data_IF_456028711231
#
_entry.id   IF_456028711231
#
_cell.length_a   1.000
_cell.length_b   1.000
_cell.length_c   1.000
_cell.angle_alpha   90.00
_cell.angle_beta   90.00
_cell.angle_gamma   90.00
#
_symmetry.space_group_name_H-M   'P 1'
#
loop_
_entity.id
_entity.type
_entity.pdbx_description
1 polymer ?
#
# COMPACT_ATOMS: atom_id res chain seq x y z
N UNK A 1 38.60 -87.46 -27.84
CA UNK A 1 38.41 -88.83 -26.74
C UNK A 1 38.16 -87.66 -25.29
N UNK A 2 37.28 -88.86 -24.59
CA UNK A 2 37.15 -88.46 -23.21
C UNK A 2 35.33 -88.04 -23.41
N UNK A 3 34.71 -88.62 -23.17
CA UNK A 3 33.44 -88.57 -22.37
C UNK A 3 33.28 -88.20 -21.18
N UNK A 4 31.79 -87.27 -20.79
CA UNK A 4 31.17 -86.39 -20.09
C UNK A 4 30.15 -87.47 -19.65
N UNK A 5 29.81 -87.64 -18.34
CA UNK A 5 28.71 -88.65 -17.68
C UNK A 5 27.25 -87.78 -17.29
N UNK A 6 26.77 -87.71 -17.97
CA UNK A 6 25.83 -86.90 -17.30
C UNK A 6 24.80 -87.85 -15.57
N UNK A 7 24.79 -86.77 -14.97
CA UNK A 7 24.15 -87.05 -13.49
C UNK A 7 22.90 -86.13 -13.61
N UNK A 8 21.29 -86.82 -13.64
CA UNK A 8 20.46 -85.97 -13.34
C UNK A 8 20.44 -86.09 -12.04
N UNK A 9 20.04 -84.80 -11.21
CA UNK A 9 19.50 -85.40 -9.76
C UNK A 9 18.14 -84.23 -9.84
N UNK A 10 16.90 -85.34 -9.80
CA UNK A 10 15.79 -84.56 -9.52
C UNK A 10 15.63 -83.98 -7.56
N UNK A 11 14.94 -82.97 -7.66
CA UNK A 11 15.24 -81.70 -6.45
C UNK A 11 13.40 -82.18 -6.54
N UNK A 12 13.06 -82.31 -5.46
CA UNK A 12 11.47 -82.01 -5.41
C UNK A 12 11.64 -80.42 -4.95
N UNK A 13 10.28 -79.96 -5.05
CA UNK A 13 9.44 -78.68 -4.88
C UNK A 13 8.95 -78.88 -3.97
N UNK A 14 8.76 -78.75 -2.86
CA UNK A 14 8.32 -77.85 -1.77
C UNK A 14 8.02 -76.68 -1.68
N UNK A 15 6.31 -76.44 -1.97
CA UNK A 15 5.69 -75.45 -2.08
C UNK A 15 4.98 -74.71 -0.69
N UNK A 16 6.06 -73.72 -0.61
CA UNK A 16 5.52 -72.84 0.59
C UNK A 16 5.04 -71.54 0.33
N UNK A 17 3.18 -71.78 0.50
CA UNK A 17 2.90 -70.56 0.56
C UNK A 17 3.11 -69.30 1.38
N UNK A 18 3.53 -68.78 0.82
CA UNK A 18 3.91 -67.19 1.85
C UNK A 18 2.66 -66.67 1.47
N UNK A 19 2.32 -66.00 3.32
CA UNK A 19 0.67 -65.47 3.03
C UNK A 19 1.15 -63.74 3.09
N UNK A 20 1.21 -63.26 1.78
CA UNK A 20 1.35 -61.72 1.85
C UNK A 20 0.70 -60.50 2.57
N UNK A 21 1.56 -59.87 3.82
CA UNK A 21 0.37 -59.65 4.63
C UNK A 21 1.21 -57.91 4.03
N UNK A 22 -0.40 -57.37 4.13
CA UNK A 22 -0.24 -55.78 3.28
C UNK A 22 0.20 -55.06 4.33
N UNK A 23 1.55 -54.37 4.81
CA UNK A 23 1.86 -53.56 6.01
C UNK A 23 1.47 -52.45 4.96
N UNK A 24 -0.01 -51.82 5.70
CA UNK A 24 -0.07 -50.51 5.30
C UNK A 24 1.05 -49.46 6.28
N UNK A 25 1.88 -49.01 5.61
CA UNK A 25 2.69 -47.76 6.16
C UNK A 25 1.76 -46.65 6.22
N UNK A 26 1.49 -46.27 7.23
CA UNK A 26 0.74 -44.99 7.67
C UNK A 26 2.04 -43.88 7.90
N UNK A 27 2.30 -43.32 7.05
CA UNK A 27 3.85 -42.21 7.10
C UNK A 27 3.27 -41.51 7.84
N UNK A 28 3.58 -40.62 8.78
CA UNK A 28 3.45 -39.55 9.81
C UNK A 28 3.34 -38.25 8.81
N UNK A 29 1.87 -38.18 8.68
CA UNK A 29 1.96 -36.63 7.61
C UNK A 29 2.55 -35.20 8.32
N UNK A 30 3.73 -34.71 7.24
CA UNK A 30 3.93 -33.84 7.00
C UNK A 30 2.89 -32.23 7.86
N UNK A 31 3.24 -31.87 8.92
CA UNK A 31 2.69 -31.03 9.05
C UNK A 31 2.76 -29.79 8.33
N UNK A 32 1.52 -29.70 7.67
CA UNK A 32 0.96 -28.45 6.60
C UNK A 32 1.33 -27.39 7.39
N UNK A 33 2.38 -26.72 6.43
CA UNK A 33 2.60 -25.35 7.08
C UNK A 33 2.09 -24.01 6.60
N UNK A 34 0.70 -23.99 7.43
CA UNK A 34 -0.20 -22.58 7.51
C UNK A 34 0.80 -21.47 7.08
N UNK A 35 1.03 -21.14 5.97
CA UNK A 35 1.59 -19.73 5.76
C UNK A 35 0.56 -18.65 6.70
N UNK A 36 1.26 -18.29 7.94
CA UNK A 36 0.04 -16.86 8.58
C UNK A 36 0.05 -16.02 7.28
N UNK A 37 -1.20 -15.91 6.56
CA UNK A 37 -1.65 -14.77 6.07
C UNK A 37 -1.54 -14.01 6.93
N UNK A 38 -0.32 -13.01 7.17
CA UNK A 38 0.09 -11.69 7.81
C UNK A 38 -1.43 -11.04 7.22
N UNK A 39 -2.42 -10.95 8.21
CA UNK A 39 -3.76 -9.73 7.34
C UNK A 39 -3.00 -8.43 7.84
N UNK A 40 -2.68 -7.98 6.48
CA UNK A 40 -2.69 -6.47 6.62
C UNK A 40 -2.78 -5.93 7.35
N UNK A 41 -2.62 -4.84 7.40
CA UNK A 41 -2.84 -4.18 8.74
C UNK A 41 -4.29 -3.21 8.00
N UNK A 42 -5.36 -3.31 8.05
CA UNK A 42 -6.50 -2.76 7.59
C UNK A 42 -6.36 -1.39 8.20
N UNK A 43 -6.30 -0.46 7.47
CA UNK A 43 -6.72 0.99 7.35
C UNK A 43 -8.13 0.97 7.94
N UNK A 44 -8.02 2.46 8.44
CA UNK A 44 -10.02 2.31 8.83
C UNK A 44 -10.49 4.01 8.17
N UNK A 45 -11.44 4.00 7.48
CA UNK A 45 -12.16 5.11 7.14
C UNK A 45 -12.97 5.77 8.36
N UNK A 46 -12.87 5.56 9.34
CA UNK A 46 -13.47 6.62 10.47
C UNK A 46 -13.42 8.06 10.65
N UNK A 47 -11.59 7.77 10.11
CA UNK A 47 -11.38 9.37 10.15
C UNK A 47 -11.43 9.85 9.06
N UNK A 48 -12.27 9.87 8.26
CA UNK A 48 -12.67 10.66 6.56
C UNK A 48 -13.66 11.59 7.29
N UNK A 49 -13.21 12.70 6.62
CA UNK A 49 -12.53 13.16 5.27
C UNK A 49 -11.20 13.02 5.19
N UNK A 50 -10.03 12.78 6.69
CA UNK A 50 -8.40 12.78 7.09
C UNK A 50 -8.28 10.91 6.35
N UNK A 51 -7.05 10.66 5.99
CA UNK A 51 -6.68 9.46 6.22
C UNK A 51 -6.62 8.97 7.51
N UNK A 52 -6.36 7.50 7.51
CA UNK A 52 -5.61 6.82 8.92
C UNK A 52 -4.00 7.00 9.02
N UNK A 53 -4.18 7.42 10.33
CA UNK A 53 -2.87 8.13 10.52
C UNK A 53 -1.78 6.96 10.78
N UNK A 54 -2.38 5.90 11.20
CA UNK A 54 -1.63 4.87 11.30
C UNK A 54 -1.50 4.17 9.89
N UNK A 55 -2.08 4.45 8.82
CA UNK A 55 -1.72 4.42 7.12
C UNK A 55 -0.77 5.24 6.53
N UNK A 56 -1.20 6.48 6.55
CA UNK A 56 -1.31 7.24 5.69
C UNK A 56 -0.66 8.84 6.98
N UNK A 57 0.41 8.67 7.59
CA UNK A 57 0.68 9.49 8.39
C UNK A 57 0.95 11.43 7.86
N UNK A 58 1.59 10.99 6.72
CA UNK A 58 2.47 12.02 5.64
C UNK A 58 3.62 12.29 6.02
N UNK A 59 3.98 11.64 4.87
CA UNK A 59 5.82 11.43 4.93
C UNK A 59 6.00 12.63 3.74
N UNK A 60 6.94 13.46 4.56
CA UNK A 60 7.48 14.74 3.44
C UNK A 60 8.23 14.43 2.89
N UNK A 61 9.04 15.33 1.25
CA UNK A 61 10.17 14.95 0.79
C UNK A 61 11.03 16.18 1.52
N UNK A 62 12.44 15.81 1.49
CA UNK A 62 13.35 15.94 2.29
C UNK A 62 14.40 16.95 1.54
N UNK A 63 13.96 17.27 0.02
CA UNK A 63 14.45 18.13 -0.85
C UNK A 63 13.51 19.76 -0.89
N UNK A 64 12.46 19.17 -0.03
CA UNK A 64 11.68 21.05 -0.05
C UNK A 64 11.58 21.24 1.69
N UNK A 65 12.47 22.38 2.00
CA UNK A 65 12.65 22.66 2.67
C UNK A 65 12.13 24.40 3.03
N UNK A 66 12.18 25.27 3.62
CA UNK A 66 11.83 26.33 3.39
C UNK A 66 12.80 27.52 2.43
N UNK A 67 14.19 27.01 2.69
CA UNK A 67 15.69 27.24 2.11
C UNK A 67 15.29 27.28 0.87
N UNK A 68 14.27 25.98 -0.08
CA UNK A 68 14.52 25.44 -1.01
C UNK A 68 13.27 25.85 -1.95
N UNK A 69 12.03 26.24 -1.11
CA UNK A 69 11.02 27.07 -1.85
C UNK A 69 10.93 27.65 -3.02
N UNK A 70 11.92 28.21 -3.20
CA UNK A 70 11.81 29.36 -4.32
C UNK A 70 12.41 27.89 -5.91
N UNK A 71 12.97 27.37 -5.46
CA UNK A 71 13.62 26.44 -6.59
C UNK A 71 12.84 25.10 -6.53
N UNK A 72 11.76 24.96 -5.73
CA UNK A 72 10.97 23.67 -5.72
C UNK A 72 9.64 24.06 -6.31
N UNK A 73 8.46 24.07 -4.94
CA UNK A 73 7.22 23.97 -5.06
C UNK A 73 7.03 25.56 -5.37
N UNK A 74 7.40 26.45 -5.12
CA UNK A 74 7.31 27.81 -6.05
C UNK A 74 7.53 28.04 -7.67
N UNK A 75 8.19 26.73 -7.99
CA UNK A 75 8.50 27.15 -9.54
C UNK A 75 7.72 26.34 -10.32
N UNK A 76 7.18 27.37 -11.20
CA UNK A 76 5.95 26.89 -12.03
C UNK A 76 6.08 25.62 -12.49
N UNK A 77 5.44 24.24 -12.46
CA UNK A 77 5.59 23.11 -13.39
C UNK A 77 6.57 22.35 -12.39
N UNK A 78 6.89 22.55 -11.36
CA UNK A 78 8.05 21.69 -10.59
C UNK A 78 7.24 20.01 -9.87
N UNK A 79 5.92 20.22 -9.46
CA UNK A 79 5.49 19.16 -8.77
C UNK A 79 5.50 18.49 -10.41
N UNK A 80 5.05 18.86 -11.61
CA UNK A 80 4.62 17.53 -12.17
C UNK A 80 6.09 16.59 -12.50
N UNK A 81 7.16 17.60 -12.50
CA UNK A 81 8.85 16.67 -12.68
C UNK A 81 8.67 15.84 -11.49
N UNK A 82 8.39 15.84 -10.26
CA UNK A 82 8.17 14.86 -9.11
C UNK A 82 6.97 14.00 -9.01
N UNK A 83 5.75 14.24 -9.58
CA UNK A 83 4.80 13.22 -9.73
C UNK A 83 4.76 12.11 -10.13
N UNK A 84 4.59 10.78 -9.27
CA UNK A 84 4.60 9.70 -10.33
C UNK A 84 4.05 9.12 -11.27
N UNK A 85 4.13 8.55 -11.99
CA UNK A 85 3.37 8.20 -13.31
C UNK A 85 2.68 7.21 -12.80
N UNK A 86 1.50 7.31 -13.59
CA UNK A 86 0.20 6.69 -13.50
C UNK A 86 0.28 4.89 -13.71
N UNK A 87 1.13 4.50 -13.92
CA UNK A 87 1.55 3.35 -13.72
C UNK A 87 2.05 2.83 -12.61
N UNK A 88 2.79 3.53 -11.37
CA UNK A 88 2.54 3.19 -10.17
C UNK A 88 1.84 3.86 -9.02
N UNK A 89 0.73 4.73 -9.19
CA UNK A 89 -0.30 5.20 -8.66
C UNK A 89 -1.20 4.24 -8.40
N UNK A 90 -1.68 4.01 -9.64
CA UNK A 90 -3.00 2.74 -10.16
C UNK A 90 -3.06 1.68 -9.27
N UNK A 91 -1.81 0.82 -9.29
CA UNK A 91 -1.95 -0.63 -8.57
C UNK A 91 -1.86 0.04 -7.05
N UNK A 92 -1.38 0.95 -6.49
CA UNK A 92 -1.28 1.17 -5.37
C UNK A 92 -2.85 1.76 -4.80
N UNK A 93 -3.10 2.55 -5.46
CA UNK A 93 -4.90 2.81 -5.28
C UNK A 93 -5.29 1.53 -5.03
N UNK A 94 -5.73 0.64 -5.98
CA UNK A 94 -6.40 -0.64 -5.78
C UNK A 94 -5.72 -1.68 -4.70
N UNK A 95 -4.65 -1.46 -4.43
CA UNK A 95 -4.41 -2.18 -2.98
C UNK A 95 -4.65 -1.44 -1.71
N UNK A 96 -4.79 -0.26 -1.74
CA UNK A 96 -5.10 0.67 -0.48
C UNK A 96 -6.44 0.60 -0.42
N UNK A 97 -7.34 1.00 -1.66
CA UNK A 97 -8.80 1.25 -1.77
C UNK A 97 -9.31 -0.20 -0.78
N UNK A 98 -8.46 -1.75 -1.11
CA UNK A 98 -8.79 -2.82 0.06
C UNK A 98 -8.16 -2.58 1.58
N UNK A 99 -7.19 -2.52 1.14
CA UNK A 99 -6.35 -1.76 2.58
C UNK A 99 -7.48 -1.13 3.79
N UNK A 100 -7.73 0.19 3.31
CA UNK A 100 -9.21 0.69 4.00
C UNK A 100 -10.13 0.79 4.17
N UNK A 101 -10.54 -0.73 3.44
CA UNK A 101 -11.81 -1.49 3.34
C UNK A 101 -13.03 -0.42 2.99
N UNK A 102 -12.82 -0.14 1.98
CA UNK A 102 -14.00 0.89 1.25
C UNK A 102 -15.04 -0.07 1.36
N UNK A 103 -15.74 0.61 1.04
CA UNK A 103 -17.53 -0.63 0.64
C UNK A 103 -17.84 -0.61 -1.09
N UNK A 104 -17.13 0.90 -1.39
CA UNK A 104 -16.88 0.92 -3.17
C UNK A 104 -15.36 0.70 -3.25
N UNK A 105 -15.43 -0.32 -4.54
CA UNK A 105 -14.06 -0.81 -4.89
C UNK A 105 -14.02 -0.04 -6.09
N UNK A 106 -14.70 1.00 -6.51
CA UNK A 106 -14.46 1.58 -8.24
C UNK A 106 -13.29 2.49 -8.08
N UNK A 107 -12.26 2.26 -8.75
CA UNK A 107 -10.89 3.37 -8.43
C UNK A 107 -11.51 4.55 -9.51
N UNK A 108 -12.81 4.80 -9.83
CA UNK A 108 -12.84 6.13 -10.31
C UNK A 108 -13.23 7.21 -9.29
N UNK A 109 -14.23 6.59 -8.42
CA UNK A 109 -14.73 7.17 -7.01
C UNK A 109 -13.78 7.73 -6.22
N UNK A 110 -12.39 7.27 -6.76
CA UNK A 110 -11.21 8.11 -5.32
C UNK A 110 -9.95 8.65 -6.53
N UNK A 111 -9.51 9.61 -6.19
CA UNK A 111 -7.99 9.31 -6.30
C UNK A 111 -6.87 9.38 -5.34
N UNK A 112 -5.83 8.61 -6.10
CA UNK A 112 -4.94 8.61 -5.34
C UNK A 112 -3.89 9.73 -4.89
N UNK A 113 -4.13 9.99 -3.83
CA UNK A 113 -3.62 12.01 -3.24
C UNK A 113 -2.91 11.41 -2.24
N UNK A 114 -1.74 12.62 -2.08
CA UNK A 114 -0.89 12.60 -1.69
C UNK A 114 -1.21 13.69 -0.49
N UNK A 115 -1.25 13.03 0.47
CA UNK A 115 -2.07 13.51 1.86
C UNK A 115 -1.06 14.88 2.49
N UNK A 116 -0.22 14.73 2.25
CA UNK A 116 0.85 16.12 2.42
C UNK A 116 1.31 16.25 0.39
N UNK A 117 0.18 17.18 0.19
CA UNK A 117 0.48 17.81 -1.39
C UNK A 117 1.46 18.11 -1.65
N UNK A 118 2.19 17.59 -2.96
CA UNK A 118 3.60 17.64 -3.38
C UNK A 118 3.98 19.21 -3.70
N UNK A 119 2.92 20.09 -3.89
CA UNK A 119 2.75 21.34 -4.00
C UNK A 119 3.17 22.26 -2.19
N UNK A 120 2.54 21.35 -1.24
CA UNK A 120 3.43 21.73 0.00
C UNK A 120 4.99 20.77 0.17
N UNK A 121 5.37 19.97 -0.98
CA UNK A 121 6.66 19.48 -0.61
C UNK A 121 6.21 17.53 0.77
N UNK A 122 5.16 17.15 0.23
CA UNK A 122 4.76 16.40 0.41
C UNK A 122 5.82 15.02 -0.22
N UNK A 123 5.83 13.76 0.13
CA UNK A 123 6.58 12.83 -0.33
C UNK A 123 5.97 12.15 -1.81
N UNK A 124 6.78 11.88 -3.07
CA UNK A 124 5.93 11.91 -4.14
C UNK A 124 5.51 9.91 -4.38
N UNK A 125 6.69 9.47 -3.32
CA UNK A 125 6.30 7.89 -3.76
C UNK A 125 6.39 7.04 -2.48
N UNK A 126 6.16 7.71 -0.94
CA UNK A 126 5.61 7.15 0.20
C UNK A 126 4.78 6.68 -0.17
N UNK A 127 4.25 5.23 -0.04
CA UNK A 127 2.63 4.75 0.61
C UNK A 127 2.26 5.30 1.67
N UNK A 128 3.28 6.10 2.52
CA UNK A 128 2.50 6.53 3.91
C UNK A 128 2.26 7.82 3.51
N UNK A 129 2.57 8.45 2.28
CA UNK A 129 1.52 10.10 1.99
C UNK A 129 0.85 10.16 0.68
N UNK A 130 0.30 8.62 0.37
CA UNK A 130 -0.34 8.27 -0.58
C UNK A 130 -1.54 7.43 -0.06
N UNK A 131 -2.70 7.89 -0.30
CA UNK A 131 -4.54 7.18 -0.26
C UNK A 131 -5.46 7.66 -1.35
N UNK A 132 -6.04 6.63 -0.84
CA UNK A 132 -7.29 6.53 -1.99
C UNK A 132 -8.38 7.80 -1.13
N UNK A 133 -8.29 9.01 -1.72
CA UNK A 133 -8.86 9.81 -1.05
C UNK A 133 -10.46 10.01 -1.86
N UNK A 134 -11.28 9.70 -1.32
CA UNK A 134 -13.10 9.55 -1.96
C UNK A 134 -13.26 11.24 -2.81
N UNK A 135 -13.64 10.95 -4.17
CA UNK A 135 -14.51 12.02 -4.60
C UNK A 135 -15.67 12.40 -4.03
N UNK A 136 -16.54 11.47 -3.65
CA UNK A 136 -17.92 12.20 -2.80
C UNK A 136 -17.71 12.24 -1.32
N UNK A 137 -18.88 13.45 -1.46
CA UNK A 137 -18.51 13.86 0.10
C UNK A 137 -18.15 12.85 1.80
N UNK A 138 -17.28 13.07 1.90
CA UNK A 138 -17.53 12.24 3.31
C UNK A 138 -17.01 13.14 4.59
N UNK A 139 -17.73 12.34 5.86
CA UNK A 139 -18.01 13.33 7.20
C UNK A 139 -19.05 14.18 7.23
N UNK A 140 -19.30 14.84 8.58
CA UNK A 140 -19.98 16.10 8.90
C UNK A 140 -19.73 17.35 7.83
N UNK A 141 -18.41 17.50 7.75
CA UNK A 141 -18.13 18.34 6.87
C UNK A 141 -17.80 18.50 5.44
N UNK A 142 -18.06 17.55 4.74
CA UNK A 142 -18.90 17.65 3.53
C UNK A 142 -16.95 17.39 2.53
N UNK A 143 -16.02 17.07 3.13
CA UNK A 143 -15.07 17.05 2.82
C UNK A 143 -14.89 16.20 1.82
N UNK A 144 -14.28 16.46 0.15
CA UNK A 144 -14.21 16.00 -0.85
C UNK A 144 -12.51 16.04 -1.42
N UNK A 145 -12.06 15.73 -2.09
CA UNK A 145 -10.74 15.18 -3.02
C UNK A 145 -10.60 16.66 -3.77
N UNK A 146 -11.62 17.47 -4.28
CA UNK A 146 -11.69 18.49 -4.71
C UNK A 146 -11.68 19.73 -4.11
N UNK A 147 -12.35 19.42 -2.80
CA UNK A 147 -12.24 20.66 -1.90
C UNK A 147 -10.91 20.51 -1.35
N UNK A 148 -9.90 19.41 -1.05
CA UNK A 148 -8.68 19.28 -0.63
C UNK A 148 -8.33 20.07 -1.71
N UNK A 149 -7.86 19.98 -2.79
CA UNK A 149 -7.14 20.58 -3.94
C UNK A 149 -7.44 22.29 -3.62
N UNK A 150 -8.57 22.40 -3.63
CA UNK A 150 -8.82 24.31 -3.19
C UNK A 150 -7.98 24.69 -2.01
N UNK A 151 -7.96 24.04 -0.78
CA UNK A 151 -7.36 23.88 -0.09
C UNK A 151 -5.20 24.25 -0.04
N UNK A 152 -5.19 23.15 -0.82
CA UNK A 152 -3.74 23.15 -0.97
C UNK A 152 -3.19 24.06 -1.96
N UNK A 153 -4.03 24.26 -2.85
CA UNK A 153 -3.64 25.57 -4.11
C UNK A 153 -3.72 26.97 -2.91
N UNK A 154 -4.75 27.54 -2.17
CA UNK A 154 -4.43 28.37 -1.27
C UNK A 154 -3.28 28.46 -0.32
N UNK A 155 -2.75 27.53 0.29
CA UNK A 155 -1.83 27.32 1.42
C UNK A 155 0.02 27.37 0.10
N UNK A 156 -0.23 26.73 -0.62
CA UNK A 156 1.06 26.46 -1.49
C UNK A 156 1.24 28.26 -1.53
N UNK A 157 0.17 28.74 -2.34
CA UNK A 157 0.11 30.20 -2.60
C UNK A 157 0.89 31.39 -1.68
N UNK A 158 -0.36 30.95 -0.25
CA UNK A 158 0.50 31.75 1.07
C UNK A 158 1.79 31.52 1.47
N UNK A 159 2.56 30.03 1.23
CA UNK A 159 3.52 29.59 1.32
C UNK A 159 4.63 30.39 0.42
N UNK A 160 4.58 30.54 -0.96
CA UNK A 160 5.41 31.19 -2.11
C UNK A 160 5.35 32.21 -1.61
N UNK A 161 4.16 33.55 -1.23
CA UNK A 161 4.75 34.83 -1.39
C UNK A 161 5.00 35.45 0.07
N UNK A 162 4.72 34.27 0.94
CA UNK A 162 5.68 34.71 2.09
C UNK A 162 4.75 34.77 3.27
N UNK A 163 3.39 34.60 3.05
CA UNK A 163 2.87 35.05 4.37
C UNK A 163 2.19 34.24 5.43
N UNK A 164 2.81 32.48 5.18
CA UNK A 164 2.76 31.46 5.43
C UNK A 164 4.31 30.84 5.62
N UNK A 165 4.79 30.56 6.28
CA UNK A 165 5.82 29.61 6.48
C UNK A 165 5.58 28.03 6.30
N UNK A 166 6.27 27.31 5.54
CA UNK A 166 6.41 26.27 4.92
C UNK A 166 5.61 24.77 6.05
N UNK A 167 6.80 24.93 6.93
CA UNK A 167 6.42 24.12 8.33
C UNK A 167 4.89 24.12 8.45
N UNK A 168 4.25 25.09 9.46
CA UNK A 168 3.01 25.84 9.15
C UNK A 168 1.62 24.97 8.87
N UNK A 169 2.35 25.30 7.08
CA UNK A 169 1.04 24.78 5.96
C UNK A 169 1.11 23.76 6.33
N UNK A 170 2.36 22.88 6.26
CA UNK A 170 2.19 21.32 5.93
C UNK A 170 1.60 20.45 7.95
N UNK A 171 2.19 21.35 8.55
CA UNK A 171 1.15 20.98 9.89
C UNK A 171 -0.37 21.24 9.60
N UNK A 172 -0.12 22.43 9.45
CA UNK A 172 -2.35 22.67 9.25
C UNK A 172 -2.76 21.64 8.41
N UNK A 173 -2.46 21.24 7.21
CA UNK A 173 -3.02 20.34 6.68
C UNK A 173 -3.11 18.92 6.87
N UNK A 174 -1.93 18.28 7.55
CA UNK A 174 -1.87 17.17 7.78
C UNK A 174 -2.55 17.00 9.53
N UNK A 175 -3.13 18.09 9.70
CA UNK A 175 -3.44 17.85 11.71
C UNK A 175 -5.12 17.85 10.81
N UNK A 176 -5.70 18.58 9.93
CA UNK A 176 -7.04 18.87 9.59
C UNK A 176 -6.90 19.53 7.96
N UNK A 177 -6.78 19.30 6.95
CA UNK A 177 -6.99 19.96 6.10
C UNK A 177 -8.65 20.88 5.62
N UNK A 178 -9.38 20.20 6.31
CA UNK A 178 -10.89 21.00 6.28
C UNK A 178 -10.82 21.89 7.26
N UNK A 179 -9.83 22.44 8.17
CA UNK A 179 -9.99 23.24 9.13
C UNK A 179 -8.31 24.32 8.86
N UNK A 180 -7.64 24.22 7.46
CA UNK A 180 -6.09 24.34 8.09
C UNK A 180 -5.85 25.97 7.20
N UNK A 181 -6.99 26.17 6.38
CA UNK A 181 -7.01 27.81 6.06
C UNK A 181 -7.39 28.48 7.02
N UNK A 182 -8.75 28.26 7.83
CA UNK A 182 -9.30 29.05 8.95
C UNK A 182 -8.07 29.13 10.16
N UNK A 183 -7.46 27.88 10.44
CA UNK A 183 -6.51 27.95 11.58
C UNK A 183 -5.31 29.17 11.12
N UNK A 184 -4.88 28.97 9.88
CA UNK A 184 -3.91 29.88 9.49
C UNK A 184 -4.51 31.28 9.19
N UNK A 185 -5.68 32.14 9.23
CA UNK A 185 -5.96 33.20 9.09
C UNK A 185 -6.04 32.98 7.68
N UNK A 186 -6.13 32.25 6.76
CA UNK A 186 -6.25 32.16 5.07
C UNK A 186 -7.59 31.92 4.96
N UNK A 187 -8.30 32.68 4.38
CA UNK A 187 -10.04 32.74 4.63
C UNK A 187 -10.27 32.78 2.74
#
# INVERSE_FOLDING_TARGET
MAHAISRRLTVLAVASAAAAGTAIFIGPAAPTAHAAVHAAATCSTAYLPLPDPACTPGVLNPDVTQDTIDSTICVSGWTATVRPPTSYTNPLKVQQIAEYGYADTSTADYEEDHFIPLELGGSPRDPQNLWPEPHYTTGGSGGTSYTKDTVENKLKKAVCNGTVDLAAAQNAIATDWTTALANLGLS
#
